data_IF_324412867028
#
_entry.id   IF_324412867028
#
_cell.length_a   1.000
_cell.length_b   1.000
_cell.length_c   1.000
_cell.angle_alpha   90.00
_cell.angle_beta   90.00
_cell.angle_gamma   90.00
#
_symmetry.space_group_name_H-M   'P 1'
#
loop_
_entity.id
_entity.type
_entity.pdbx_description
1 polymer ?
#
# COMPACT_ATOMS: atom_id res chain seq x y z
N UNK A 1 0.38 6.95 -36.49
CA UNK A 1 1.35 6.13 -35.23
C UNK A 1 1.12 6.63 -33.96
N UNK A 2 0.91 6.52 -32.88
CA UNK A 2 1.09 7.68 -31.75
C UNK A 2 2.01 6.90 -31.18
N UNK A 3 3.03 7.01 -31.47
CA UNK A 3 4.94 6.50 -30.92
C UNK A 3 5.19 7.36 -30.27
N UNK A 4 4.89 8.70 -29.95
CA UNK A 4 5.79 9.81 -29.53
C UNK A 4 5.03 10.24 -27.82
N UNK A 5 3.83 9.71 -27.93
CA UNK A 5 3.09 10.19 -26.55
C UNK A 5 2.43 8.82 -25.70
N UNK A 6 2.77 7.68 -26.72
CA UNK A 6 2.74 6.29 -25.76
C UNK A 6 3.27 6.21 -24.21
N UNK A 7 4.32 6.61 -24.62
CA UNK A 7 5.57 6.91 -23.52
C UNK A 7 4.85 7.78 -22.15
N UNK A 8 4.55 9.12 -22.69
CA UNK A 8 4.29 9.95 -21.81
C UNK A 8 3.01 9.42 -21.15
N UNK A 9 2.06 9.18 -22.00
CA UNK A 9 0.73 8.72 -21.45
C UNK A 9 1.07 7.69 -20.15
N UNK A 10 1.46 6.69 -20.32
CA UNK A 10 1.70 5.32 -19.75
C UNK A 10 2.87 5.81 -18.41
N UNK A 11 3.66 6.78 -18.48
CA UNK A 11 4.25 7.06 -17.47
C UNK A 11 3.35 8.03 -16.63
N UNK A 12 2.32 9.09 -16.79
CA UNK A 12 1.78 9.98 -15.82
C UNK A 12 0.61 8.93 -15.16
N UNK A 13 0.44 7.93 -15.65
CA UNK A 13 -0.84 6.94 -15.29
C UNK A 13 -0.49 6.20 -14.60
N UNK A 14 0.95 5.63 -15.02
CA UNK A 14 1.75 4.92 -13.38
C UNK A 14 1.87 5.83 -12.15
N UNK A 15 2.45 6.90 -12.71
CA UNK A 15 2.68 7.79 -11.34
C UNK A 15 2.03 8.09 -10.29
N UNK A 16 0.41 8.46 -11.28
CA UNK A 16 -0.76 8.54 -10.37
C UNK A 16 -1.04 7.04 -9.50
N UNK A 17 -0.86 5.86 -10.31
CA UNK A 17 -0.99 5.09 -9.38
C UNK A 17 -0.40 4.55 -8.39
N UNK A 18 1.06 4.70 -8.50
CA UNK A 18 2.20 4.34 -7.40
C UNK A 18 2.00 5.17 -6.97
N UNK A 19 1.55 6.96 -6.39
CA UNK A 19 1.06 7.72 -5.47
C UNK A 19 -0.01 7.08 -4.96
N UNK A 20 -0.92 6.64 -5.12
CA UNK A 20 -2.08 6.04 -4.66
C UNK A 20 -1.75 4.98 -4.00
N UNK A 21 -0.82 3.90 -4.41
CA UNK A 21 -0.69 2.92 -3.33
C UNK A 21 0.44 2.95 -2.40
N UNK A 22 1.27 4.02 -2.61
CA UNK A 22 2.02 4.16 -1.41
C UNK A 22 1.38 5.18 -0.53
N UNK A 23 0.16 5.76 -0.60
CA UNK A 23 -0.76 6.00 0.56
C UNK A 23 -1.54 5.14 0.57
N UNK A 24 -1.90 3.92 0.33
CA UNK A 24 -2.41 2.70 0.66
C UNK A 24 -1.42 2.20 2.28
N UNK A 25 -0.45 2.10 1.09
CA UNK A 25 1.01 1.21 1.60
C UNK A 25 1.33 1.78 3.76
N UNK A 26 1.31 2.91 3.24
CA UNK A 26 1.41 3.92 4.72
C UNK A 26 0.87 3.23 5.84
N UNK A 27 -0.44 3.41 5.18
CA UNK A 27 -2.00 3.55 6.22
C UNK A 27 -1.63 1.86 6.45
N UNK A 28 -1.57 0.74 5.92
CA UNK A 28 -1.84 -0.76 5.95
C UNK A 28 -0.12 -0.97 7.17
N UNK A 29 0.92 -0.43 6.92
CA UNK A 29 1.97 -0.83 7.80
C UNK A 29 1.80 0.04 9.37
N UNK A 30 1.34 1.12 9.45
CA UNK A 30 0.31 1.48 10.22
C UNK A 30 -0.61 0.75 11.07
N UNK A 31 -1.21 0.35 10.31
CA UNK A 31 -2.31 -0.51 11.29
C UNK A 31 -1.90 -1.83 12.01
N UNK A 32 -0.55 -2.78 11.06
CA UNK A 32 0.34 -3.67 11.41
C UNK A 32 0.84 -2.84 12.83
N UNK A 33 1.56 -2.02 12.84
CA UNK A 33 2.57 -2.00 13.80
C UNK A 33 1.79 -1.63 14.70
N UNK A 34 0.51 -0.73 14.79
CA UNK A 34 -0.88 -0.68 16.29
C UNK A 34 -0.57 -1.85 16.58
N UNK A 35 -1.49 -2.60 15.51
CA UNK A 35 -2.00 -4.08 15.60
C UNK A 35 -0.78 -4.69 16.63
N UNK A 36 0.25 -4.70 16.36
CA UNK A 36 1.31 -5.32 16.55
C UNK A 36 1.58 -4.85 18.00
N UNK A 37 1.65 -3.76 18.60
CA UNK A 37 1.86 -2.85 19.88
C UNK A 37 0.63 -3.02 21.14
N UNK A 38 -0.62 -3.21 20.71
CA UNK A 38 -1.68 -3.57 21.65
C UNK A 38 -2.28 -4.95 21.83
N UNK A 39 -2.04 -5.92 20.79
CA UNK A 39 -1.58 -7.06 21.12
C UNK A 39 -0.28 -8.31 21.00
N UNK A 40 0.56 -7.80 20.89
CA UNK A 40 1.36 -8.48 20.88
C UNK A 40 1.88 -8.83 19.37
N UNK A 41 2.77 -9.72 19.19
CA UNK A 41 3.66 -10.20 17.99
C UNK A 41 2.86 -11.39 17.26
N UNK A 42 2.24 -12.39 18.07
CA UNK A 42 1.12 -13.40 17.77
C UNK A 42 0.00 -12.74 17.06
N UNK A 43 0.46 -13.35 15.25
CA UNK A 43 -0.69 -13.16 14.59
C UNK A 43 -2.06 -13.68 14.73
N UNK A 44 -1.43 -15.48 15.52
CA UNK A 44 -2.84 -16.01 15.95
C UNK A 44 -3.45 -15.91 16.97
N UNK A 45 -2.96 -15.81 18.16
CA UNK A 45 -3.32 -15.10 18.97
C UNK A 45 -3.77 -13.77 19.31
N UNK A 46 -3.92 -12.61 17.67
CA UNK A 46 -3.98 -11.31 17.61
C UNK A 46 -4.77 -11.44 16.38
N UNK A 47 -6.45 -11.25 16.81
CA UNK A 47 -7.33 -11.04 15.27
C UNK A 47 -7.21 -9.34 14.68
N UNK A 48 -6.67 -9.07 15.27
CA UNK A 48 -6.66 -7.46 14.75
C UNK A 48 -5.40 -7.27 14.27
N UNK A 49 -4.00 -8.09 14.43
CA UNK A 49 -2.93 -8.11 13.60
C UNK A 49 -3.25 -9.30 12.40
N UNK A 50 -4.05 -10.40 12.22
CA UNK A 50 -4.42 -11.60 11.55
C UNK A 50 -5.05 -10.74 9.84
N UNK A 51 -6.19 -9.82 10.21
CA UNK A 51 -6.62 -9.32 9.34
C UNK A 51 -6.47 -7.35 8.89
N UNK A 52 -5.10 -7.13 9.69
CA UNK A 52 -4.40 -5.66 9.46
C UNK A 52 -3.74 -6.16 8.23
#
# INVERSE_FOLDING_TARGET
MSGHSKWATTKHKKAIIDSRRAKNFAKLIKAIEVAARSGGPDVVGNPTLFDA
#
